data_IF_065834067227
#
_entry.id   IF_065834067227
#
_cell.length_a   1.000
_cell.length_b   1.000
_cell.length_c   1.000
_cell.angle_alpha   90.00
_cell.angle_beta   90.00
_cell.angle_gamma   90.00
#
_symmetry.space_group_name_H-M   'P 1'
#
loop_
_entity.id
_entity.type
_entity.pdbx_description
1 polymer ?
#
# COMPACT_ATOMS: atom_id res chain seq x y z
N UNK A 1 8.84 37.74 -32.87
CA UNK A 1 9.95 37.02 -32.88
C UNK A 1 10.16 36.04 -31.87
N UNK A 2 9.84 34.70 -31.90
CA UNK A 2 9.58 33.37 -31.00
C UNK A 2 10.68 33.30 -30.34
N UNK A 3 10.29 33.40 -28.65
CA UNK A 3 11.68 32.80 -27.94
C UNK A 3 10.76 31.29 -26.94
N UNK A 4 11.17 30.41 -27.78
CA UNK A 4 10.87 29.01 -27.14
C UNK A 4 11.84 28.83 -26.13
N UNK A 5 10.75 28.20 -24.81
CA UNK A 5 10.95 27.98 -23.68
C UNK A 5 10.03 26.94 -23.75
N UNK A 6 10.43 25.69 -24.45
CA UNK A 6 10.13 24.47 -24.39
C UNK A 6 10.61 24.02 -23.33
N UNK A 7 10.29 24.06 -22.06
CA UNK A 7 10.78 23.32 -20.60
C UNK A 7 10.55 22.14 -20.79
N UNK A 8 11.41 21.21 -20.61
CA UNK A 8 11.24 20.09 -21.33
C UNK A 8 10.73 19.38 -19.73
N UNK A 9 9.03 19.06 -19.54
CA UNK A 9 8.58 18.49 -18.41
C UNK A 9 8.87 17.15 -17.99
N UNK A 10 10.30 17.40 -17.35
CA UNK A 10 10.78 16.06 -16.82
C UNK A 10 9.68 15.19 -15.89
N UNK A 11 9.22 13.75 -16.36
CA UNK A 11 8.13 13.09 -15.63
C UNK A 11 8.55 12.79 -14.62
N UNK A 12 8.00 13.65 -13.36
CA UNK A 12 8.64 13.30 -12.10
C UNK A 12 8.07 11.72 -11.55
N UNK A 13 9.00 11.11 -11.29
CA UNK A 13 8.62 9.65 -11.23
C UNK A 13 7.65 9.55 -10.04
N UNK A 14 6.67 9.00 -9.52
CA UNK A 14 6.14 9.17 -8.04
C UNK A 14 6.94 7.91 -7.60
N UNK A 15 8.09 8.50 -6.58
CA UNK A 15 9.03 7.96 -5.57
C UNK A 15 7.98 7.04 -4.60
N UNK A 16 6.90 8.06 -4.12
CA UNK A 16 6.24 7.39 -3.24
C UNK A 16 5.68 5.81 -3.41
N UNK A 17 4.94 5.88 -4.68
CA UNK A 17 4.36 4.73 -5.20
C UNK A 17 5.08 3.25 -5.32
N UNK A 18 6.52 3.76 -5.72
CA UNK A 18 7.70 2.47 -6.01
C UNK A 18 8.20 2.44 -5.11
N UNK A 19 8.68 2.92 -3.78
CA UNK A 19 8.56 2.68 -2.11
C UNK A 19 8.05 1.83 -2.12
N UNK A 20 6.22 2.19 -1.45
CA UNK A 20 5.59 1.12 -1.68
C UNK A 20 5.37 0.05 -1.72
N UNK A 21 5.06 0.26 -2.98
CA UNK A 21 5.90 -1.08 -4.19
C UNK A 21 6.37 -2.10 -3.67
N UNK A 22 7.50 -1.31 -3.58
CA UNK A 22 9.09 -2.27 -3.49
C UNK A 22 8.87 -3.44 -1.93
N UNK A 23 8.14 -2.22 -1.20
CA UNK A 23 7.68 -2.56 0.57
C UNK A 23 6.75 -3.93 0.36
N UNK A 24 5.87 -3.75 -0.36
CA UNK A 24 4.54 -4.72 -0.66
C UNK A 24 5.47 -5.69 -0.87
N UNK A 25 6.39 -6.23 -2.06
CA UNK A 25 6.94 -7.40 -2.43
C UNK A 25 7.80 -7.89 -1.48
N UNK A 26 8.43 -6.91 -0.64
CA UNK A 26 8.90 -7.45 0.75
C UNK A 26 8.21 -8.21 1.69
N UNK A 27 7.26 -7.59 1.51
CA UNK A 27 6.17 -8.02 2.55
C UNK A 27 5.17 -9.43 2.21
N UNK A 28 5.18 -9.80 0.87
CA UNK A 28 4.73 -10.83 0.27
C UNK A 28 5.61 -12.03 0.43
N UNK A 29 6.77 -12.04 1.07
CA UNK A 29 8.02 -12.67 1.14
C UNK A 29 8.01 -13.30 2.54
N UNK A 30 6.60 -12.95 3.32
CA UNK A 30 6.92 -12.96 4.91
C UNK A 30 5.97 -14.12 5.15
N UNK A 31 6.03 -15.07 5.78
CA UNK A 31 7.34 -15.46 5.88
C UNK A 31 8.47 -15.86 5.13
N UNK A 32 9.79 -15.92 5.89
CA UNK A 32 10.94 -15.77 4.47
C UNK A 32 11.01 -17.90 3.89
N UNK A 33 10.36 -18.59 5.04
CA UNK A 33 10.22 -19.83 4.88
C UNK A 33 9.07 -20.32 4.20
N UNK A 34 9.37 -21.44 2.95
CA UNK A 34 8.55 -21.90 2.34
C UNK A 34 8.49 -20.88 1.36
N UNK A 35 9.26 -20.00 0.97
CA UNK A 35 9.02 -18.95 0.00
C UNK A 35 9.47 -19.54 -1.80
N UNK A 36 8.97 -19.95 -2.22
CA UNK A 36 9.27 -20.69 -3.90
C UNK A 36 10.28 -19.47 -4.78
N UNK A 37 11.83 -19.56 -4.70
CA UNK A 37 12.61 -18.53 -5.27
C UNK A 37 12.40 -18.40 -6.25
N UNK A 38 12.33 -19.27 -7.34
CA UNK A 38 11.71 -18.89 -8.70
C UNK A 38 10.82 -18.45 -8.49
N UNK A 39 9.11 -18.41 -8.34
CA UNK A 39 8.24 -17.69 -8.18
C UNK A 39 8.37 -16.27 -8.04
N UNK A 40 9.00 -16.53 -6.65
CA UNK A 40 9.82 -14.72 -6.26
C UNK A 40 10.53 -13.97 -7.13
N UNK A 41 11.08 -14.75 -8.24
CA UNK A 41 11.82 -13.90 -9.20
C UNK A 41 11.02 -13.62 -10.18
N UNK A 42 10.16 -14.78 -10.98
CA UNK A 42 9.09 -14.46 -11.63
C UNK A 42 7.92 -13.04 -11.65
N UNK A 43 7.73 -13.12 -10.51
CA UNK A 43 6.69 -12.26 -9.64
C UNK A 43 7.40 -10.74 -10.08
N UNK A 44 8.49 -10.46 -10.29
CA UNK A 44 9.25 -9.11 -10.31
C UNK A 44 8.40 -8.45 -11.22
N UNK A 45 8.42 -9.35 -12.62
CA UNK A 45 8.18 -8.32 -13.86
C UNK A 45 6.96 -7.77 -13.88
N UNK A 46 6.02 -8.77 -13.16
CA UNK A 46 4.26 -8.05 -12.91
C UNK A 46 4.33 -7.15 -11.95
N UNK A 47 5.45 -7.06 -10.78
CA UNK A 47 5.19 -5.98 -10.08
C UNK A 47 5.60 -4.58 -10.32
N UNK A 48 6.87 -5.04 -11.75
CA UNK A 48 7.04 -3.76 -11.84
C UNK A 48 6.02 -2.88 -12.99
N UNK A 49 5.43 -3.75 -13.83
CA UNK A 49 4.19 -3.55 -14.71
C UNK A 49 3.24 -2.59 -14.31
N UNK A 50 3.29 -3.50 -12.54
CA UNK A 50 2.13 -2.99 -12.04
C UNK A 50 2.30 -1.29 -11.51
N UNK A 51 3.17 -1.31 -11.14
CA UNK A 51 3.82 -0.26 -10.87
C UNK A 51 3.99 0.99 -11.95
N UNK A 52 4.62 0.68 -13.14
CA UNK A 52 4.37 1.53 -14.39
C UNK A 52 3.11 1.83 -15.16
N UNK A 53 2.12 0.69 -14.75
CA UNK A 53 0.92 1.04 -14.89
C UNK A 53 -0.16 1.64 -14.07
N UNK A 54 0.13 1.48 -12.83
CA UNK A 54 -0.50 2.64 -11.58
C UNK A 54 0.28 4.25 -11.91
N UNK A 55 1.22 4.31 -12.22
CA UNK A 55 2.08 5.14 -12.20
C UNK A 55 1.15 6.28 -12.95
N UNK A 56 0.71 5.79 -14.40
CA UNK A 56 0.20 6.33 -15.70
C UNK A 56 -1.08 6.37 -15.39
N UNK A 57 -2.02 5.40 -15.09
CA UNK A 57 -3.07 5.25 -14.22
C UNK A 57 -3.75 5.89 -13.41
N UNK A 58 -2.93 6.60 -12.15
CA UNK A 58 -3.49 7.35 -11.22
C UNK A 58 -4.04 8.66 -11.67
N UNK A 59 -3.06 9.44 -11.57
CA UNK A 59 -3.83 10.72 -12.54
C UNK A 59 -5.13 11.16 -13.30
N UNK A 60 -4.63 10.12 -14.15
CA UNK A 60 -6.15 9.84 -15.27
C UNK A 60 -7.36 9.44 -14.79
N UNK A 61 -7.45 8.70 -13.63
CA UNK A 61 -8.33 7.85 -12.10
C UNK A 61 -8.90 9.02 -11.93
N UNK A 62 -7.81 9.51 -10.88
CA UNK A 62 -8.00 11.41 -10.09
C UNK A 62 -9.17 12.23 -10.72
N UNK A 63 -8.86 12.26 -12.17
CA UNK A 63 -9.18 13.43 -12.93
C UNK A 63 -10.15 12.98 -13.69
N UNK A 64 -10.78 11.63 -13.64
CA UNK A 64 -11.72 10.79 -14.15
C UNK A 64 -12.04 10.92 -15.68
N UNK A 65 -10.23 10.87 -16.18
CA UNK A 65 -10.35 10.80 -17.71
C UNK A 65 -9.43 9.69 -18.00
N UNK A 66 -10.73 8.26 -17.31
CA UNK A 66 -10.23 6.96 -18.08
C UNK A 66 -10.85 7.06 -19.46
N UNK A 67 -10.33 6.71 -20.66
CA UNK A 67 -10.33 6.22 -21.56
C UNK A 67 -10.32 4.83 -22.16
N UNK A 68 -10.48 4.47 -23.05
CA UNK A 68 -10.58 3.62 -23.39
C UNK A 68 -8.89 3.15 -23.77
N UNK A 69 -7.84 3.73 -23.87
CA UNK A 69 -6.37 3.27 -23.96
C UNK A 69 -5.87 3.08 -22.22
N UNK A 70 -6.94 3.94 -20.94
CA UNK A 70 -6.51 3.24 -20.48
C UNK A 70 -7.20 2.27 -20.32
N UNK A 71 -8.25 1.75 -20.51
CA UNK A 71 -8.88 0.42 -20.46
C UNK A 71 -8.12 -0.10 -20.39
N UNK A 72 -7.21 -0.60 -21.97
CA UNK A 72 -6.64 -1.41 -22.03
C UNK A 72 -5.68 -2.14 -21.06
N UNK A 73 -4.80 -0.93 -20.78
CA UNK A 73 -3.85 -0.97 -19.81
C UNK A 73 -4.15 -1.36 -18.52
N UNK A 74 -5.25 -1.15 -17.94
CA UNK A 74 -5.90 -1.95 -17.02
C UNK A 74 -6.16 -3.55 -17.66
N UNK A 75 -6.91 -3.61 -18.75
CA UNK A 75 -7.35 -4.91 -18.73
C UNK A 75 -6.37 -5.90 -18.69
N UNK A 76 -5.35 -4.95 -19.39
CA UNK A 76 -3.73 -6.12 -19.85
C UNK A 76 -2.91 -6.18 -19.08
N UNK A 77 -2.93 -5.85 -17.85
CA UNK A 77 -2.65 -5.70 -16.41
C UNK A 77 -2.92 -6.56 -15.32
N UNK A 78 -4.42 -6.59 -15.30
CA UNK A 78 -5.58 -7.86 -15.07
C UNK A 78 -5.29 -9.10 -15.41
N UNK A 79 -4.83 -9.04 -16.25
CA UNK A 79 -4.92 -10.59 -16.88
C UNK A 79 -4.08 -11.56 -15.80
N UNK A 80 -2.84 -11.08 -15.91
CA UNK A 80 -1.97 -11.85 -14.61
C UNK A 80 -2.49 -12.15 -13.35
N UNK A 81 -3.07 -11.29 -13.17
CA UNK A 81 -3.80 -11.23 -11.66
C UNK A 81 -5.04 -12.07 -11.62
N UNK A 82 -5.58 -11.86 -12.67
CA UNK A 82 -6.83 -13.32 -12.69
C UNK A 82 -6.47 -14.35 -13.63
N UNK A 83 -5.14 -14.83 -13.80
CA UNK A 83 -4.43 -16.17 -14.08
C UNK A 83 -4.20 -16.59 -12.95
N UNK A 84 -3.28 -15.59 -12.07
CA UNK A 84 -3.00 -15.80 -10.49
C UNK A 84 -4.17 -16.50 -9.57
N UNK A 85 -5.57 -15.56 -10.05
CA UNK A 85 -6.83 -16.44 -9.16
C UNK A 85 -7.40 -17.50 -9.54
N UNK A 86 -6.85 -17.95 -10.67
CA UNK A 86 -7.40 -19.60 -10.83
C UNK A 86 -6.54 -20.45 -10.58
N UNK A 87 -5.12 -20.24 -10.12
CA UNK A 87 -4.50 -21.01 -9.17
C UNK A 87 -4.39 -20.77 -7.61
N UNK A 88 -4.79 -19.79 -7.48
CA UNK A 88 -4.45 -19.74 -6.00
C UNK A 88 -6.26 -19.51 -5.54
N UNK A 89 -6.69 -19.33 -4.30
CA UNK A 89 -7.21 -19.30 -3.21
C UNK A 89 -7.97 -17.62 -3.72
N UNK A 90 -9.32 -17.38 -4.51
CA UNK A 90 -9.81 -16.79 -4.61
C UNK A 90 -10.31 -15.43 -3.31
N UNK A 91 -10.09 -15.60 -2.50
CA UNK A 91 -10.25 -14.68 -1.57
C UNK A 91 -9.23 -13.60 -1.38
N UNK A 92 -7.62 -14.17 -2.45
CA UNK A 92 -6.68 -13.21 -2.22
C UNK A 92 -6.67 -12.14 -3.05
N UNK A 93 -7.52 -12.31 -3.92
CA UNK A 93 -7.93 -11.10 -4.84
C UNK A 93 -9.37 -10.24 -4.01
N UNK A 94 -10.03 -10.52 -3.22
CA UNK A 94 -11.09 -9.87 -2.87
C UNK A 94 -10.18 -8.91 -2.20
N UNK A 95 -9.76 -8.28 -1.53
CA UNK A 95 -9.06 -7.21 -0.98
C UNK A 95 -8.64 -6.14 -2.05
N UNK A 96 -7.74 -6.36 -2.62
CA UNK A 96 -7.26 -5.33 -3.63
C UNK A 96 -8.43 -5.15 -4.66
N UNK A 97 -9.11 -6.13 -4.88
CA UNK A 97 -10.52 -5.80 -5.93
C UNK A 97 -11.66 -4.81 -5.38
N UNK A 98 -11.74 -4.72 -3.33
CA UNK A 98 -12.07 -4.20 -2.76
C UNK A 98 -11.72 -3.10 -2.84
N UNK A 99 -10.45 -2.82 -2.63
CA UNK A 99 -9.54 -1.34 -3.07
C UNK A 99 -9.78 -0.75 -4.16
N UNK A 100 -9.62 -1.45 -5.04
CA UNK A 100 -9.36 -1.16 -6.67
C UNK A 100 -10.89 -0.73 -6.78
N UNK A 101 -11.95 -1.07 -6.34
CA UNK A 101 -13.54 -0.56 -6.47
C UNK A 101 -13.54 0.40 -5.47
N UNK A 102 -13.16 0.86 -4.58
CA UNK A 102 -13.51 2.10 -3.39
C UNK A 102 -12.58 3.11 -4.06
N UNK A 103 -11.48 2.83 -4.34
CA UNK A 103 -11.07 3.80 -5.41
C UNK A 103 -11.48 4.58 -6.37
N UNK A 104 -12.25 3.63 -7.33
CA UNK A 104 -12.39 3.78 -8.30
C UNK A 104 -13.89 5.16 -8.26
N UNK A 105 -14.94 4.17 -7.33
CA UNK A 105 -15.88 4.68 -6.67
C UNK A 105 -15.62 6.14 -5.64
N UNK A 106 -14.30 6.46 -5.21
CA UNK A 106 -14.22 7.44 -4.42
C UNK A 106 -13.33 8.70 -5.52
N UNK A 107 -12.95 8.31 -6.39
CA UNK A 107 -12.78 9.17 -7.25
C UNK A 107 -13.77 10.00 -8.21
N UNK A 108 -14.90 9.06 -8.47
CA UNK A 108 -15.79 9.77 -9.03
C UNK A 108 -17.06 10.15 -8.46
N UNK A 109 -16.97 9.87 -6.67
CA UNK A 109 -17.72 10.74 -6.32
C UNK A 109 -16.93 12.06 -5.99
N UNK A 110 -15.77 12.25 -6.58
CA UNK A 110 -15.33 13.42 -6.16
C UNK A 110 -14.25 13.70 -4.84
N UNK A 111 -13.93 12.57 -3.96
CA UNK A 111 -13.36 12.20 -3.06
C UNK A 111 -12.33 12.03 -2.86
N UNK A 112 -11.41 13.11 -4.00
CA UNK A 112 -9.86 12.72 -4.42
C UNK A 112 -8.63 12.30 -3.13
N UNK A 113 -9.07 12.89 -1.82
CA UNK A 113 -8.54 12.30 -1.00
C UNK A 113 -8.32 11.03 -0.41
N UNK A 114 -9.65 10.72 -0.46
CA UNK A 114 -10.09 9.38 0.24
C UNK A 114 -9.76 8.41 -0.97
N UNK A 115 -9.58 8.78 -2.64
CA UNK A 115 -9.41 7.96 -3.55
C UNK A 115 -8.01 7.91 -3.42
N UNK A 116 -7.26 8.81 -3.26
CA UNK A 116 -5.62 8.85 -2.47
C UNK A 116 -4.96 7.71 -1.77
N UNK A 117 -5.89 7.54 -0.54
CA UNK A 117 -6.09 6.39 0.65
C UNK A 117 -5.63 5.37 0.60
N UNK A 118 -7.30 4.79 -0.47
CA UNK A 118 -7.33 3.78 -0.84
C UNK A 118 -6.90 3.28 -2.27
N UNK A 119 -6.37 4.12 -3.06
CA UNK A 119 -5.39 3.60 -4.04
C UNK A 119 -4.17 3.67 -3.62
N UNK A 120 -3.43 3.80 -2.36
CA UNK A 120 -2.38 3.81 -1.77
C UNK A 120 -2.46 2.71 -0.99
N UNK A 121 -3.27 2.12 -0.39
CA UNK A 121 -3.80 1.00 0.35
C UNK A 121 -3.66 -0.33 -0.58
N UNK A 122 -4.53 0.19 -2.05
CA UNK A 122 -4.89 -1.33 -3.18
C UNK A 122 -2.83 -1.58 -3.39
N UNK A 123 -1.90 -0.46 -3.68
CA UNK A 123 -0.75 -1.62 -3.70
C UNK A 123 -0.37 -1.98 -2.40
N UNK A 124 -0.17 -1.80 -1.46
CA UNK A 124 -0.11 -2.59 -0.04
C UNK A 124 -0.68 -3.85 -0.10
N UNK A 125 -2.17 -3.76 -0.33
CA UNK A 125 -3.24 -5.19 -0.49
C UNK A 125 -2.50 -6.05 -1.54
N UNK A 126 -1.62 -5.48 -2.70
CA UNK A 126 -1.39 -6.86 -3.64
C UNK A 126 -0.10 -7.71 -2.89
N UNK A 127 0.13 -7.46 -1.68
CA UNK A 127 1.08 -8.55 -0.84
C UNK A 127 0.30 -9.70 -0.68
N UNK A 128 -1.11 -9.54 -0.80
CA UNK A 128 -1.92 -10.92 -0.64
C UNK A 128 -2.02 -11.81 -1.74
N UNK A 129 -2.06 -11.48 -3.17
CA UNK A 129 -1.95 -11.56 -4.58
C UNK A 129 -0.36 -12.40 -4.51
N UNK A 130 0.62 -11.60 -4.76
CA UNK A 130 2.06 -11.70 -4.58
C UNK A 130 2.56 -12.71 -3.56
N UNK A 131 2.23 -12.34 -2.40
CA UNK A 131 2.37 -13.91 -1.19
C UNK A 131 1.95 -15.25 -1.59
N UNK A 132 0.62 -15.43 -2.12
CA UNK A 132 -0.09 -16.67 -2.05
C UNK A 132 0.46 -17.01 -3.63
N UNK A 133 0.56 -16.61 -4.60
CA UNK A 133 1.46 -16.90 -5.67
C UNK A 133 2.79 -17.69 -4.98
N UNK A 134 3.85 -16.89 -4.45
CA UNK A 134 4.99 -16.98 -4.16
C UNK A 134 5.31 -18.29 -2.90
N UNK A 135 4.11 -18.34 -1.92
CA UNK A 135 4.71 -19.72 -1.02
C UNK A 135 3.19 -19.99 -0.21
N UNK A 136 4.05 -19.93 0.81
CA UNK A 136 2.43 -20.39 1.82
C UNK A 136 2.06 -19.38 2.55
N UNK A 137 0.86 -18.80 2.11
CA UNK A 137 0.17 -17.78 2.58
C UNK A 137 0.54 -17.31 3.88
N UNK A 138 0.84 -15.71 4.00
CA UNK A 138 0.54 -15.33 5.64
C UNK A 138 -0.23 -14.32 6.09
N UNK A 139 -1.43 -14.29 5.93
CA UNK A 139 -2.68 -13.52 5.83
C UNK A 139 -2.49 -12.30 6.72
N UNK A 140 -1.89 -12.48 7.61
CA UNK A 140 -1.54 -11.66 9.08
C UNK A 140 -0.96 -10.49 8.64
N UNK A 141 0.41 -10.74 7.95
CA UNK A 141 1.31 -9.85 8.10
C UNK A 141 1.05 -8.78 6.33
N UNK A 142 0.06 -9.63 5.76
CA UNK A 142 -0.95 -8.73 4.64
C UNK A 142 -1.35 -7.87 4.91
N UNK A 143 -2.37 -8.63 6.23
CA UNK A 143 -3.14 -7.47 6.12
C UNK A 143 -2.78 -6.17 7.41
N UNK A 144 -1.68 -7.03 8.02
CA UNK A 144 -1.05 -5.45 8.87
C UNK A 144 -0.27 -4.92 8.20
N UNK A 145 0.28 -4.95 7.11
CA UNK A 145 0.97 -4.45 6.58
C UNK A 145 -0.04 -3.26 5.66
N UNK A 146 -1.16 -3.89 5.06
CA UNK A 146 -2.34 -3.47 4.43
C UNK A 146 -2.89 -1.80 5.15
N UNK A 147 -3.04 -2.59 6.39
CA UNK A 147 -4.19 -1.23 6.92
C UNK A 147 -2.91 -0.17 7.87
N UNK A 148 -1.85 -0.69 8.13
CA UNK A 148 -0.59 -0.29 8.30
C UNK A 148 -0.57 1.16 7.69
N UNK A 149 -0.26 0.81 6.18
CA UNK A 149 -0.20 1.64 4.82
C UNK A 149 -1.64 2.57 4.68
N UNK A 150 -2.93 2.34 4.85
CA UNK A 150 -4.00 2.62 4.68
C UNK A 150 -3.71 3.53 5.79
N UNK A 151 -3.93 3.69 7.12
CA UNK A 151 -3.90 4.47 8.40
C UNK A 151 -2.95 5.36 8.10
N UNK A 152 -1.48 5.32 7.14
CA UNK A 152 -0.67 5.98 6.87
C UNK A 152 -0.60 6.92 6.13
N UNK A 153 -1.83 6.20 4.99
CA UNK A 153 -1.74 7.23 3.72
C UNK A 153 -3.00 8.03 4.59
N UNK A 154 -4.00 7.77 5.62
CA UNK A 154 -4.98 9.19 6.18
C UNK A 154 -4.34 9.80 6.56
N UNK A 155 -3.27 9.50 7.78
CA UNK A 155 -2.09 10.42 8.20
C UNK A 155 -1.58 11.52 6.98
N UNK A 156 -1.05 11.12 6.01
CA UNK A 156 -0.17 12.12 5.58
C UNK A 156 -1.44 13.34 4.85
N UNK A 157 -2.71 12.32 3.82
CA UNK A 157 -3.67 13.12 3.84
C UNK A 157 -4.04 14.23 4.96
N UNK A 158 -3.83 13.83 6.22
CA UNK A 158 -4.49 14.79 7.59
C UNK A 158 -3.35 16.31 7.59
N UNK A 159 -1.94 15.26 7.59
CA UNK A 159 -0.55 16.45 7.90
C UNK A 159 -0.65 17.74 6.56
N UNK A 160 -0.96 17.13 5.37
CA UNK A 160 -0.94 17.87 4.05
C UNK A 160 -1.93 19.56 4.97
N UNK A 161 -1.35 20.46 4.03
CA UNK A 161 -2.66 22.11 4.31
C UNK A 161 -3.31 21.85 3.61
N UNK A 162 -5.00 22.01 3.80
CA UNK A 162 -5.68 22.67 3.14
C UNK A 162 -6.66 21.21 2.59
N UNK A 163 -6.20 19.97 3.07
CA UNK A 163 -7.30 18.88 3.07
C UNK A 163 -7.77 18.95 4.43
N UNK A 164 -9.34 18.04 3.93
CA UNK A 164 -10.39 18.27 4.62
C UNK A 164 -10.17 16.81 5.72
N UNK A 165 -9.39 16.18 5.64
CA UNK A 165 -9.19 15.08 7.08
C UNK A 165 -9.16 15.95 8.67
N UNK A 166 -9.56 15.21 9.41
CA UNK A 166 -9.00 15.33 11.19
C UNK A 166 -8.22 14.81 11.58
N UNK A 167 -8.21 15.21 12.56
CA UNK A 167 -6.77 14.35 13.15
C UNK A 167 -7.50 12.84 13.61
N UNK A 168 -9.20 13.30 13.71
CA UNK A 168 -10.28 12.15 14.23
C UNK A 168 -10.22 11.13 13.68
N UNK A 169 -10.09 11.94 12.08
CA UNK A 169 -10.24 10.43 10.86
C UNK A 169 -9.11 9.65 10.65
N UNK A 170 -7.78 10.12 11.12
CA UNK A 170 -6.41 9.25 11.36
C UNK A 170 -6.54 8.09 12.63
N UNK A 171 -7.65 8.80 14.00
CA UNK A 171 -7.53 8.26 15.11
C UNK A 171 -8.50 7.15 14.68
N UNK A 172 -9.92 7.24 14.08
CA UNK A 172 -10.39 6.07 13.99
C UNK A 172 -9.96 5.59 12.84
N UNK A 173 -9.53 5.32 11.45
CA UNK A 173 -8.52 4.56 10.78
C UNK A 173 -8.11 3.60 11.56
N UNK A 174 -6.68 4.09 12.66
CA UNK A 174 -6.33 3.27 13.31
C UNK A 174 -6.81 2.37 14.23
N UNK A 175 -7.59 2.66 14.78
CA UNK A 175 -8.87 2.01 15.63
C UNK A 175 -9.24 1.24 14.92
N UNK A 176 -10.23 1.63 13.73
CA UNK A 176 -10.50 0.69 13.00
C UNK A 176 -9.79 -0.62 12.67
N UNK A 177 -8.34 -0.89 12.32
CA UNK A 177 -8.01 -1.03 11.54
C UNK A 177 -7.14 -2.23 12.94
N UNK A 178 -7.14 -1.19 14.34
CA UNK A 178 -6.78 -2.35 15.24
C UNK A 178 -7.45 -3.55 15.39
N UNK A 179 -8.93 -3.20 15.54
CA UNK A 179 -10.16 -3.91 15.42
C UNK A 179 -10.49 -5.15 14.52
N UNK A 180 -9.79 -4.81 13.49
CA UNK A 180 -9.48 -5.46 12.00
C UNK A 180 -8.71 -6.84 12.51
N UNK A 181 -7.17 -6.26 13.19
CA UNK A 181 -6.78 -7.27 12.97
C UNK A 181 -6.24 -8.13 14.37
N UNK A 182 -6.86 -7.65 15.99
CA UNK A 182 -7.35 -7.85 16.86
C UNK A 182 -7.20 -9.16 17.13
N UNK A 183 -8.34 -10.07 16.41
CA UNK A 183 -8.39 -11.40 16.28
C UNK A 183 -7.48 -12.64 15.98
N UNK A 184 -6.79 -11.88 15.10
CA UNK A 184 -5.58 -12.17 14.46
C UNK A 184 -4.34 -12.43 15.29
N UNK A 185 -3.84 -11.48 16.00
CA UNK A 185 -3.19 -11.12 17.00
C UNK A 185 -3.03 -12.09 18.31
N UNK A 186 -4.21 -12.38 18.48
CA UNK A 186 -4.31 -13.10 19.85
C UNK A 186 -3.80 -14.48 19.42
N UNK A 187 -3.55 -14.98 18.47
CA UNK A 187 -2.72 -16.60 17.89
C UNK A 187 -1.32 -16.03 17.65
N UNK A 188 -1.05 -14.94 17.44
CA UNK A 188 0.38 -13.96 17.02
C UNK A 188 0.62 -12.94 17.62
N UNK A 189 0.84 -13.26 19.31
CA UNK A 189 1.01 -12.22 19.90
C UNK A 189 2.38 -11.45 20.22
N UNK A 190 3.34 -12.20 19.42
CA UNK A 190 4.48 -11.16 18.86
C UNK A 190 4.72 -10.14 17.98
N UNK A 191 3.58 -10.74 16.41
CA UNK A 191 3.25 -9.37 15.95
C UNK A 191 2.78 -8.45 16.49
N UNK A 192 2.06 -8.27 17.89
CA UNK A 192 1.45 -7.09 18.49
C UNK A 192 2.58 -6.35 18.52
N UNK A 193 4.04 -6.61 19.05
CA UNK A 193 4.80 -5.39 18.67
C UNK A 193 5.11 -4.44 17.61
N UNK A 194 5.14 -5.03 16.15
CA UNK A 194 4.97 -4.17 15.44
C UNK A 194 3.66 -2.94 15.03
N UNK A 195 2.96 -3.42 15.99
CA UNK A 195 1.89 -2.43 16.20
C UNK A 195 1.53 -1.60 17.10
N UNK A 196 2.94 -1.45 18.22
CA UNK A 196 3.20 -0.39 19.18
C UNK A 196 3.47 1.28 18.46
N UNK A 197 4.23 1.07 17.61
CA UNK A 197 5.14 2.24 17.30
C UNK A 197 3.75 3.26 16.46
N UNK A 198 3.14 2.37 15.06
CA UNK A 198 1.93 2.94 14.45
C UNK A 198 1.14 3.43 15.76
N UNK A 199 0.43 2.81 16.32
CA UNK A 199 -0.64 2.95 17.77
C UNK A 199 -0.02 4.50 18.12
N UNK A 200 1.24 4.71 18.38
CA UNK A 200 1.54 6.24 19.28
C UNK A 200 1.21 7.21 18.19
N UNK A 201 1.67 6.89 17.19
CA UNK A 201 1.67 7.83 16.04
C UNK A 201 0.51 8.18 15.58
N UNK A 202 -0.53 6.85 15.40
CA UNK A 202 -2.18 7.44 14.75
C UNK A 202 -2.67 7.75 15.98
N UNK A 203 -2.65 8.18 17.04
CA UNK A 203 -3.73 7.82 18.00
C UNK A 203 -3.46 9.07 18.43
N UNK A 204 -2.00 9.66 18.42
CA UNK A 204 -1.65 10.91 18.72
C UNK A 204 -1.03 11.98 17.32
N UNK A 205 -1.73 11.80 16.14
CA UNK A 205 -0.92 12.22 14.87
C UNK A 205 -0.25 13.87 15.34
N UNK A 206 -0.26 14.90 16.22
CA UNK A 206 0.33 16.27 16.08
C UNK A 206 -0.82 17.15 15.47
N UNK A 207 0.19 18.18 15.02
CA UNK A 207 -0.18 19.19 14.13
C UNK A 207 -0.03 19.10 12.78
N UNK A 208 -0.99 20.22 11.84
CA UNK A 208 -0.81 19.93 10.47
C UNK A 208 0.80 20.65 9.95
N UNK A 209 1.19 20.30 8.86
CA UNK A 209 2.07 20.73 8.57
C UNK A 209 2.07 22.16 7.99
N UNK A 210 3.13 23.55 8.20
CA UNK A 210 2.97 24.20 7.71
C UNK A 210 3.40 24.90 6.41
N UNK A 211 4.79 24.18 6.45
CA UNK A 211 5.70 24.11 5.46
C UNK A 211 6.43 23.05 4.38
N UNK A 212 7.29 23.52 3.15
CA UNK A 212 7.45 22.35 2.26
C UNK A 212 8.81 21.55 2.98
N UNK A 213 9.38 22.07 3.66
CA UNK A 213 10.39 21.38 4.43
C UNK A 213 10.10 20.24 5.40
N UNK A 214 8.75 20.80 6.12
CA UNK A 214 8.47 20.29 7.12
C UNK A 214 7.84 18.40 6.02
N UNK A 215 6.81 18.67 5.05
CA UNK A 215 6.50 17.86 4.25
C UNK A 215 7.65 16.87 3.88
N UNK A 216 8.78 17.61 3.59
CA UNK A 216 10.51 16.43 3.10
C UNK A 216 10.40 15.98 4.29
N UNK A 217 10.70 16.62 5.73
CA UNK A 217 11.09 15.35 6.94
C UNK A 217 9.97 14.71 7.01
N UNK A 218 8.69 15.08 7.06
CA UNK A 218 7.56 13.98 7.24
C UNK A 218 7.51 12.64 6.53
N UNK A 219 8.37 12.80 5.10
CA UNK A 219 8.96 11.81 4.49
C UNK A 219 10.16 10.83 4.89
N UNK A 220 11.34 11.89 5.05
CA UNK A 220 12.38 11.41 5.89
C UNK A 220 12.26 10.31 7.20
N UNK A 221 10.89 11.05 7.50
CA UNK A 221 10.96 10.14 9.32
C UNK A 221 9.89 9.06 8.76
N UNK A 222 9.03 9.17 8.13
CA UNK A 222 8.24 8.44 7.39
C UNK A 222 8.57 6.74 6.72
N UNK A 223 9.44 7.41 6.36
CA UNK A 223 10.57 6.18 6.04
C UNK A 223 11.05 5.73 7.20
N UNK A 224 11.87 6.24 7.62
CA UNK A 224 12.63 5.32 9.22
C UNK A 224 11.37 4.80 10.23
N UNK A 225 9.98 5.04 9.54
CA UNK A 225 8.72 4.44 11.08
C UNK A 225 8.20 3.22 10.15
N UNK A 226 8.37 3.43 8.79
CA UNK A 226 8.25 2.33 7.61
C UNK A 226 9.16 1.20 7.95
N UNK A 227 10.19 1.24 8.05
CA UNK A 227 11.33 0.63 8.03
C UNK A 227 10.99 -0.60 9.33
N UNK A 228 10.55 0.43 9.97
CA UNK A 228 11.04 -0.10 11.87
C UNK A 228 9.80 -0.83 11.68
N UNK A 229 8.50 -0.83 11.25
CA UNK A 229 7.55 -0.92 11.01
C UNK A 229 7.60 -2.97 10.58
N UNK A 230 7.88 -2.59 9.31
CA UNK A 230 8.58 -4.00 8.51
C UNK A 230 9.63 -4.64 9.01
N UNK A 231 10.81 -3.99 9.96
CA UNK A 231 11.96 -5.19 10.14
C UNK A 231 11.57 -5.83 11.82
N UNK A 232 10.17 -4.95 12.49
CA UNK A 232 9.81 -5.65 13.70
C UNK A 232 8.53 -6.92 13.41
N UNK A 233 8.14 -6.79 11.84
CA UNK A 233 6.93 -7.71 11.17
C UNK A 233 7.52 -8.36 10.86
N UNK A 234 8.80 -8.16 10.31
CA UNK A 234 9.66 -9.65 9.10
C UNK A 234 10.22 -10.21 10.63
N UNK A 235 10.86 -9.73 11.64
CA UNK A 235 11.54 -10.19 12.25
C UNK A 235 10.34 -11.68 13.70
N UNK A 236 9.38 -10.72 13.63
CA UNK A 236 8.48 -11.16 14.57
C UNK A 236 7.32 -12.68 13.46
N UNK A 237 7.41 -12.29 12.54
CA UNK A 237 6.86 -13.30 11.16
C UNK A 237 7.87 -14.41 11.17
N UNK A 238 9.06 -14.60 11.04
CA UNK A 238 10.37 -15.35 10.94
C UNK A 238 10.01 -16.13 12.49
N UNK A 239 10.33 -15.24 13.66
CA UNK A 239 9.98 -16.10 14.73
C UNK A 239 9.10 -16.95 15.10
N UNK A 240 8.02 -16.66 14.32
CA UNK A 240 6.67 -17.83 14.33
C UNK A 240 6.56 -19.04 13.60
N UNK A 241 7.20 -18.55 11.90
CA UNK A 241 7.44 -19.75 10.63
C UNK A 241 8.70 -20.81 11.58
N UNK A 242 9.40 -20.30 12.51
CA UNK A 242 10.41 -20.95 13.41
C UNK A 242 10.43 -22.24 14.16
N UNK A 243 8.85 -21.20 14.81
CA UNK A 243 7.98 -22.68 15.32
C UNK A 243 7.22 -23.81 15.33
N UNK A 244 6.65 -23.29 13.71
CA UNK A 244 5.67 -24.05 12.95
C UNK A 244 6.15 -25.19 12.24
N UNK A 245 7.63 -25.36 11.67
CA UNK A 245 8.09 -26.10 11.26
C UNK A 245 9.02 -27.37 12.56
#
# INVERSE_FOLDING_TARGET
MEGSSAQGRGVTRNKGLYFVGALTYIVSLLPVVGVDPMRAVLLIPLALATLIATERLRPKAASRRLGLKEGLIITLISVPYLALALLEPPFLLSVPAAFLLATLLLYNANLQAWGNVTGTALMASLSFVWGGFIGPTFLVAYLYWTLYVFSGAVYVEYKLPFRRFSPNSVRLSWVASLLTVAPLTVNHPLMALALVEPSFRFLRPGERLSSPKEIRNLGRKGLRKDLLFLTLLAATSVAYGLRVI
#
